data_IF_157274696804
#
_entry.id   IF_157274696804
#
_cell.length_a   1.000
_cell.length_b   1.000
_cell.length_c   1.000
_cell.angle_alpha   90.00
_cell.angle_beta   90.00
_cell.angle_gamma   90.00
#
_symmetry.space_group_name_H-M   'P 1'
#
loop_
_entity.id
_entity.type
_entity.pdbx_description
1 polymer ?
#
# COMPACT_ATOMS: atom_id res chain seq x y z
N UNK A 1 -11.75 -37.29 -20.49
CA UNK A 1 -11.29 -37.23 -19.29
C UNK A 1 -11.21 -35.63 -19.05
N UNK A 2 -12.04 -35.16 -18.09
CA UNK A 2 -12.41 -33.88 -18.05
C UNK A 2 -11.03 -33.11 -17.24
N UNK A 3 -11.04 -32.05 -17.71
CA UNK A 3 -10.28 -30.99 -17.08
C UNK A 3 -10.58 -30.39 -15.82
N UNK A 4 -9.71 -30.82 -14.67
CA UNK A 4 -9.96 -30.44 -13.53
C UNK A 4 -9.80 -29.19 -13.50
N UNK A 5 -11.03 -28.36 -12.80
CA UNK A 5 -11.30 -26.92 -12.68
C UNK A 5 -10.09 -26.72 -11.26
N UNK A 6 -8.73 -25.78 -12.03
CA UNK A 6 -7.79 -25.00 -10.99
C UNK A 6 -8.92 -24.33 -9.73
N UNK A 7 -9.08 -24.91 -8.62
CA UNK A 7 -9.44 -24.13 -7.51
C UNK A 7 -8.66 -22.70 -7.50
N UNK A 8 -9.96 -21.67 -7.27
CA UNK A 8 -9.38 -20.44 -7.10
C UNK A 8 -8.56 -19.82 -5.70
N UNK A 9 -7.15 -19.87 -5.93
CA UNK A 9 -6.25 -20.05 -4.67
C UNK A 9 -6.58 -18.69 -4.45
N UNK A 10 -6.98 -18.02 -3.16
CA UNK A 10 -7.33 -17.15 -2.46
C UNK A 10 -6.32 -16.32 -2.86
N UNK A 11 -6.18 -15.42 -3.30
CA UNK A 11 -5.08 -14.63 -2.78
C UNK A 11 -4.45 -13.97 -1.61
N UNK A 12 -3.14 -13.61 -1.29
CA UNK A 12 -3.02 -12.93 0.29
C UNK A 12 -3.37 -11.76 0.61
N UNK A 13 -4.19 -11.01 -0.53
CA UNK A 13 -4.80 -9.78 -0.56
C UNK A 13 -6.39 -10.16 0.23
N UNK A 14 -7.32 -11.14 -0.34
CA UNK A 14 -8.51 -11.56 -0.07
C UNK A 14 -8.49 -12.13 1.38
N UNK A 15 -7.10 -12.78 1.25
CA UNK A 15 -7.17 -13.19 2.94
C UNK A 15 -7.06 -12.04 3.90
N UNK A 16 -6.44 -11.02 3.87
CA UNK A 16 -6.13 -9.90 4.40
C UNK A 16 -7.76 -8.85 4.55
N UNK A 17 -8.55 -9.18 3.63
CA UNK A 17 -9.34 -8.15 3.72
C UNK A 17 -10.71 -9.00 4.44
N UNK A 18 -10.71 -10.30 4.04
CA UNK A 18 -11.49 -10.80 5.26
C UNK A 18 -11.06 -10.68 6.23
N UNK A 19 -9.69 -10.81 6.71
CA UNK A 19 -9.45 -10.43 8.62
C UNK A 19 -9.75 -9.23 8.76
N UNK A 20 -9.26 -7.98 8.38
CA UNK A 20 -10.29 -6.92 8.11
C UNK A 20 -11.31 -6.49 8.01
N UNK A 21 -12.59 -7.22 7.33
CA UNK A 21 -13.44 -7.08 7.55
C UNK A 21 -14.07 -7.64 8.98
N UNK A 22 -13.79 -8.97 9.46
CA UNK A 22 -13.76 -8.94 10.31
C UNK A 22 -13.63 -8.32 11.72
N UNK A 23 -12.46 -7.44 11.58
CA UNK A 23 -12.19 -6.37 12.55
C UNK A 23 -13.45 -5.24 12.85
N UNK A 24 -13.50 -4.84 11.53
CA UNK A 24 -14.58 -3.55 11.02
C UNK A 24 -15.87 -4.07 11.76
N UNK A 25 -16.41 -5.05 11.60
CA UNK A 25 -17.71 -5.35 11.94
C UNK A 25 -17.70 -5.96 13.34
N UNK A 26 -16.48 -6.09 14.11
CA UNK A 26 -16.17 -6.00 15.65
C UNK A 26 -16.56 -7.84 15.57
N UNK A 27 -16.87 -8.77 14.52
CA UNK A 27 -16.64 -10.20 14.70
C UNK A 27 -14.75 -10.51 15.42
N UNK A 28 -13.92 -9.80 15.20
CA UNK A 28 -12.79 -9.84 16.19
C UNK A 28 -12.58 -8.57 16.57
N UNK A 29 -12.50 -8.24 17.71
CA UNK A 29 -12.12 -7.50 18.85
C UNK A 29 -11.01 -7.19 18.82
N UNK A 30 -10.37 -5.63 19.72
CA UNK A 30 -9.06 -5.30 19.69
C UNK A 30 -8.65 -6.03 21.26
N UNK A 31 -7.72 -6.84 21.14
CA UNK A 31 -7.09 -7.27 22.37
C UNK A 31 -7.61 -9.79 21.80
N UNK A 32 -8.22 -9.55 20.68
CA UNK A 32 -8.46 -10.94 20.55
C UNK A 32 -7.37 -11.73 20.05
N UNK A 33 -7.15 -13.28 20.17
CA UNK A 33 -5.92 -13.54 19.65
C UNK A 33 -6.70 -14.07 18.35
N UNK A 34 -5.83 -14.13 17.01
CA UNK A 34 -6.56 -15.00 15.87
C UNK A 34 -6.14 -16.09 16.23
N UNK A 35 -6.32 -17.38 15.55
CA UNK A 35 -6.41 -18.83 15.47
C UNK A 35 -4.38 -19.09 15.41
N UNK A 36 -4.46 -20.08 15.57
CA UNK A 36 -3.21 -20.37 15.46
C UNK A 36 -2.89 -20.84 13.61
N UNK A 37 -1.62 -20.17 13.15
CA UNK A 37 -1.77 -19.97 11.44
C UNK A 37 -2.41 -21.16 10.85
N UNK A 38 -1.44 -22.34 11.45
CA UNK A 38 -1.50 -23.39 10.89
C UNK A 38 -3.52 -23.38 10.47
N UNK A 39 -4.13 -23.88 11.70
CA UNK A 39 -5.84 -23.69 11.57
C UNK A 39 -6.58 -22.69 10.80
N UNK A 40 -5.83 -21.85 10.69
CA UNK A 40 -6.12 -20.62 10.27
C UNK A 40 -5.91 -20.46 8.30
N UNK A 41 -4.71 -21.13 7.99
CA UNK A 41 -4.42 -21.30 6.91
C UNK A 41 -5.50 -22.13 6.18
N UNK A 42 -5.93 -23.24 6.87
CA UNK A 42 -6.83 -24.63 6.52
C UNK A 42 -8.18 -23.82 6.69
N UNK A 43 -8.72 -23.04 7.53
CA UNK A 43 -10.31 -22.44 7.96
C UNK A 43 -10.03 -21.44 6.19
N UNK A 44 -9.05 -21.12 5.77
CA UNK A 44 -9.04 -19.85 4.97
C UNK A 44 -9.31 -20.76 3.83
N UNK A 45 -8.82 -21.88 3.56
CA UNK A 45 -8.34 -22.63 1.80
C UNK A 45 -7.08 -21.96 1.61
N UNK A 46 -5.91 -21.33 1.97
CA UNK A 46 -4.93 -21.05 1.97
C UNK A 46 -3.79 -21.20 2.02
N UNK A 47 -2.75 -21.20 1.36
CA UNK A 47 -1.35 -21.73 1.54
C UNK A 47 -0.78 -21.21 2.78
N UNK A 48 0.34 -21.89 3.80
CA UNK A 48 1.26 -21.11 4.85
C UNK A 48 1.16 -19.92 4.41
N UNK A 49 2.30 -19.69 3.15
CA UNK A 49 3.01 -18.42 2.67
C UNK A 49 1.84 -17.40 2.39
N UNK A 50 0.90 -17.50 1.76
CA UNK A 50 0.26 -16.62 1.31
C UNK A 50 -0.69 -15.93 2.76
N UNK A 51 -0.69 -17.33 3.84
CA UNK A 51 -1.30 -16.72 4.82
C UNK A 51 -0.64 -15.80 5.63
N UNK A 52 0.99 -15.93 5.61
CA UNK A 52 2.03 -14.97 6.58
C UNK A 52 1.89 -13.63 5.41
N UNK A 53 1.75 -13.75 4.51
CA UNK A 53 1.53 -12.74 3.61
C UNK A 53 0.65 -11.55 3.97
N UNK A 54 -0.50 -12.35 3.87
CA UNK A 54 -1.83 -11.34 4.15
C UNK A 54 -1.39 -10.73 5.91
N UNK A 55 -0.91 -11.41 6.80
CA UNK A 55 -0.58 -11.31 8.21
C UNK A 55 0.57 -10.18 7.85
N UNK A 56 1.20 -10.00 7.39
CA UNK A 56 2.19 -8.62 7.37
C UNK A 56 1.75 -7.67 6.34
N UNK A 57 0.76 -7.51 5.61
CA UNK A 57 -0.16 -6.79 5.47
C UNK A 57 -0.93 -5.85 6.34
N UNK A 58 -1.88 -6.80 7.59
CA UNK A 58 -2.02 -6.03 8.25
C UNK A 58 -1.56 -5.86 9.60
N UNK A 59 -0.21 -6.29 9.27
CA UNK A 59 0.73 -5.79 10.84
C UNK A 59 1.36 -4.32 9.88
N UNK A 60 1.76 -4.15 8.86
CA UNK A 60 1.87 -3.13 8.61
C UNK A 60 0.69 -1.99 8.55
N UNK A 61 -0.54 -2.30 8.16
CA UNK A 61 -1.95 -1.63 8.61
C UNK A 61 -1.75 -1.28 10.13
N UNK A 62 -1.17 -1.81 11.09
CA UNK A 62 -1.38 -1.77 12.27
C UNK A 62 -2.54 -2.26 13.02
N UNK A 63 -3.56 -3.12 12.10
CA UNK A 63 -4.54 -3.66 11.94
C UNK A 63 -4.73 -5.23 13.24
N UNK A 64 -3.14 -5.97 13.29
CA UNK A 64 -2.63 -6.82 14.08
C UNK A 64 -1.47 -6.77 14.84
N UNK A 65 -1.08 -6.84 15.71
CA UNK A 65 -0.21 -7.45 16.42
C UNK A 65 0.57 -8.73 16.62
N UNK A 66 1.86 -8.87 15.55
CA UNK A 66 2.56 -10.26 15.61
C UNK A 66 3.30 -10.41 16.83
N UNK A 67 3.14 -11.27 17.71
CA UNK A 67 3.89 -11.14 19.16
C UNK A 67 4.79 -12.92 18.78
N UNK A 68 6.28 -12.53 18.54
CA UNK A 68 6.82 -14.08 18.36
C UNK A 68 6.70 -15.14 19.27
N UNK A 69 6.66 -16.22 19.49
CA UNK A 69 6.11 -17.43 20.74
C UNK A 69 5.16 -17.46 21.34
N UNK A 70 3.86 -15.76 21.23
CA UNK A 70 2.70 -15.95 22.18
C UNK A 70 1.64 -16.05 20.56
N UNK A 71 1.89 -15.50 19.03
CA UNK A 71 0.84 -15.34 18.57
C UNK A 71 0.52 -13.91 17.85
N UNK A 72 -1.10 -14.17 16.94
CA UNK A 72 -1.23 -12.91 16.57
C UNK A 72 -2.60 -12.21 17.14
N UNK A 73 -2.42 -10.87 17.25
CA UNK A 73 -3.56 -10.30 18.02
C UNK A 73 -4.15 -9.38 17.28
N UNK A 74 -5.27 -8.87 17.61
CA UNK A 74 -6.00 -7.56 16.94
C UNK A 74 -5.50 -6.43 17.73
N UNK A 75 -4.95 -5.74 17.01
CA UNK A 75 -3.91 -4.61 17.66
C UNK A 75 -5.19 -3.09 18.23
N UNK A 76 -5.08 -2.44 19.11
CA UNK A 76 -5.85 -2.07 19.66
C UNK A 76 -5.82 -0.65 19.21
N UNK A 77 -6.56 0.38 18.88
CA UNK A 77 -6.85 1.39 17.74
C UNK A 77 -5.37 2.98 18.79
N UNK A 78 -5.14 2.58 19.95
CA UNK A 78 -4.30 3.44 20.27
C UNK A 78 -2.93 3.01 20.81
N UNK A 79 -2.66 1.70 20.23
CA UNK A 79 -1.64 0.76 20.39
C UNK A 79 -0.75 1.22 19.24
N UNK A 80 -0.04 2.90 19.20
CA UNK A 80 1.11 2.94 18.57
C UNK A 80 1.69 2.52 16.95
N UNK A 81 1.49 3.43 16.05
CA UNK A 81 1.81 3.74 15.04
C UNK A 81 2.64 2.38 14.11
N UNK A 82 2.94 2.57 12.58
CA UNK A 82 2.99 1.21 11.91
C UNK A 82 4.32 0.58 12.58
N UNK A 83 4.79 -0.47 12.72
CA UNK A 83 5.38 -1.36 13.19
C UNK A 83 6.26 -2.15 11.68
N UNK A 84 5.73 -1.41 10.56
CA UNK A 84 6.54 -1.86 9.61
C UNK A 84 7.83 -2.71 9.81
N UNK A 85 8.31 -3.68 9.03
CA UNK A 85 9.79 -4.15 9.31
C UNK A 85 10.54 -3.59 8.29
N UNK A 86 11.02 -2.29 8.34
CA UNK A 86 12.15 -1.76 7.69
C UNK A 86 12.92 -3.20 7.11
N UNK A 87 12.59 -3.72 5.54
CA UNK A 87 12.99 -5.08 5.19
C UNK A 87 14.56 -4.64 4.66
N UNK A 88 15.26 -5.96 4.40
CA UNK A 88 16.91 -6.05 4.00
C UNK A 88 17.21 -4.92 2.98
N UNK A 89 16.45 -4.68 2.35
CA UNK A 89 16.79 -3.61 1.66
C UNK A 89 17.48 -2.43 1.51
N UNK A 90 17.52 -1.71 2.96
CA UNK A 90 17.58 -0.60 3.56
C UNK A 90 17.11 0.00 4.72
N UNK A 91 17.53 1.10 5.28
CA UNK A 91 16.75 2.26 6.19
C UNK A 91 15.46 2.16 5.27
N UNK A 92 14.25 2.67 6.12
CA UNK A 92 13.40 3.64 5.80
C UNK A 92 13.87 4.30 4.95
N UNK A 93 14.73 5.47 5.86
CA UNK A 93 15.02 6.67 4.90
C UNK A 93 15.41 6.23 3.31
N UNK A 94 16.38 5.01 3.25
CA UNK A 94 17.01 4.80 2.01
C UNK A 94 16.03 4.64 1.13
N UNK A 95 15.38 3.96 1.55
CA UNK A 95 13.18 3.74 0.62
C UNK A 95 13.21 5.20 -0.07
N UNK A 96 12.48 5.94 1.24
CA UNK A 96 11.89 7.36 1.08
C UNK A 96 12.94 7.92 -0.19
N UNK A 97 14.21 7.79 0.05
CA UNK A 97 15.16 9.19 -1.00
C UNK A 97 15.03 8.14 -2.23
N UNK A 98 15.03 6.85 -2.40
CA UNK A 98 14.94 6.12 -3.67
C UNK A 98 13.82 6.62 -4.36
N UNK A 99 12.37 6.10 -3.46
CA UNK A 99 11.15 7.07 -3.78
C UNK A 99 11.40 7.99 -4.70
N UNK A 100 11.43 9.41 -4.22
CA UNK A 100 11.46 10.66 -4.63
C UNK A 100 12.30 10.83 -5.74
N UNK A 101 13.65 9.98 -5.72
CA UNK A 101 14.20 9.98 -7.07
C UNK A 101 13.48 9.08 -8.16
N UNK A 102 12.98 8.27 -8.03
CA UNK A 102 12.37 7.37 -9.46
C UNK A 102 10.89 7.97 -9.50
N UNK A 103 10.19 8.20 -8.02
CA UNK A 103 8.80 8.35 -8.87
C UNK A 103 8.59 9.65 -8.96
N UNK A 104 8.95 10.88 -8.23
CA UNK A 104 9.40 12.08 -8.90
C UNK A 104 10.01 12.14 -10.35
N UNK A 105 10.55 11.42 -11.08
CA UNK A 105 11.41 10.97 -12.07
C UNK A 105 9.78 10.46 -12.93
N UNK A 106 9.58 9.65 -12.53
CA UNK A 106 8.47 8.89 -13.46
C UNK A 106 6.99 10.21 -13.43
N UNK A 107 6.74 10.71 -12.56
CA UNK A 107 5.92 11.93 -12.35
C UNK A 107 5.59 12.93 -13.47
N UNK A 108 7.30 13.30 -13.22
CA UNK A 108 7.50 14.53 -14.35
C UNK A 108 7.34 13.37 -15.96
N UNK A 109 7.84 12.51 -16.34
CA UNK A 109 7.63 12.03 -17.52
C UNK A 109 6.48 11.86 -17.84
N UNK A 110 5.70 11.23 -16.87
CA UNK A 110 3.99 10.84 -17.22
C UNK A 110 3.81 12.09 -17.52
N UNK A 111 3.16 12.87 -16.79
CA UNK A 111 2.63 14.42 -17.19
C UNK A 111 3.14 14.84 -18.68
N UNK A 112 4.27 13.78 -19.54
CA UNK A 112 4.58 14.68 -21.30
C UNK A 112 4.12 13.66 -21.52
N UNK A 113 3.70 12.31 -21.12
CA UNK A 113 3.28 11.21 -21.86
C UNK A 113 2.01 10.65 -21.68
N UNK A 114 1.15 10.71 -20.41
CA UNK A 114 0.45 10.36 -20.10
C UNK A 114 -0.64 10.66 -21.22
N UNK A 115 -1.53 9.45 -21.74
CA UNK A 115 -2.91 9.11 -22.82
C UNK A 115 -4.07 8.95 -21.34
N UNK A 116 -4.97 9.83 -22.35
CA UNK A 116 -6.15 10.38 -21.44
C UNK A 116 -6.91 9.06 -20.73
N UNK A 117 -6.69 7.85 -21.43
CA UNK A 117 -7.24 6.77 -21.04
C UNK A 117 -6.50 6.12 -19.46
N UNK A 118 -5.11 6.62 -19.72
CA UNK A 118 -4.55 6.27 -18.64
C UNK A 118 -5.10 7.46 -17.33
N UNK A 119 -4.54 8.60 -17.60
CA UNK A 119 -5.24 9.74 -16.48
C UNK A 119 -6.52 9.39 -15.86
N UNK A 120 -7.23 8.79 -17.11
CA UNK A 120 -8.47 8.41 -16.18
C UNK A 120 -8.70 7.16 -15.35
N UNK A 121 -7.82 5.64 -15.96
CA UNK A 121 -7.36 5.02 -14.95
C UNK A 121 -6.63 5.64 -13.76
N UNK A 122 -5.60 6.43 -13.84
CA UNK A 122 -5.28 7.12 -11.93
C UNK A 122 -5.62 8.12 -11.49
N UNK A 123 -6.98 8.78 -12.01
CA UNK A 123 -7.91 9.23 -11.57
C UNK A 123 -8.99 8.13 -10.39
N UNK A 124 -9.54 6.94 -11.13
CA UNK A 124 -10.36 5.99 -10.82
C UNK A 124 -9.80 5.52 -9.30
N UNK A 125 -8.40 5.62 -9.60
CA UNK A 125 -7.60 4.68 -8.16
C UNK A 125 -7.46 5.66 -7.10
N UNK A 126 -7.72 7.27 -7.31
CA UNK A 126 -8.25 7.86 -6.35
C UNK A 126 -9.08 7.82 -5.76
N UNK A 127 -10.09 8.17 -6.39
CA UNK A 127 -11.90 8.11 -5.89
C UNK A 127 -11.62 6.24 -5.81
N UNK A 128 -11.37 5.24 -5.81
CA UNK A 128 -11.27 4.24 -4.90
C UNK A 128 -10.66 3.98 -3.58
N UNK A 129 -9.51 4.59 -3.65
CA UNK A 129 -8.75 5.03 -2.46
C UNK A 129 -9.71 5.96 -1.41
N UNK A 130 -10.54 6.74 -2.03
CA UNK A 130 -11.42 7.44 -1.49
C UNK A 130 -12.30 6.71 -0.89
N UNK A 131 -13.26 5.65 -1.56
CA UNK A 131 -14.22 4.96 -0.82
C UNK A 131 -14.05 3.45 -0.42
N UNK A 132 -12.57 2.93 -0.45
CA UNK A 132 -11.76 2.20 0.48
C UNK A 132 -11.78 3.10 2.06
N UNK A 133 -11.54 4.41 2.11
CA UNK A 133 -10.97 5.46 3.33
C UNK A 133 -12.72 5.42 3.54
N UNK A 134 -13.80 5.64 3.08
CA UNK A 134 -15.24 6.12 3.42
C UNK A 134 -15.54 4.46 4.27
N UNK A 135 -15.50 3.51 3.68
CA UNK A 135 -16.16 2.50 4.27
C UNK A 135 -14.47 1.35 5.23
N UNK A 136 -13.34 2.78 5.96
CA UNK A 136 -12.26 2.03 6.78
C UNK A 136 -11.89 0.64 6.18
N UNK A 137 -11.71 0.31 4.92
CA UNK A 137 -11.22 -0.92 4.44
C UNK A 137 -9.96 -0.42 4.04
N UNK A 138 -8.76 -0.39 4.95
CA UNK A 138 -7.61 -0.10 5.12
C UNK A 138 -6.37 -0.52 3.79
N UNK A 139 -6.65 -2.17 3.35
CA UNK A 139 -6.48 -3.24 2.63
C UNK A 139 -6.88 -2.73 0.67
N UNK A 140 -7.57 -2.40 1.38
CA UNK A 140 -8.69 -2.04 -0.54
C UNK A 140 -7.31 -0.24 -0.71
N UNK A 141 -8.11 0.23 -0.05
CA UNK A 141 -6.96 1.32 0.00
C UNK A 141 -5.78 1.58 -0.34
N UNK A 142 -4.82 0.49 0.69
CA UNK A 142 -3.43 0.29 0.48
C UNK A 142 -3.36 -0.37 -1.18
N UNK A 143 -3.89 -1.26 -1.62
CA UNK A 143 -3.71 -1.78 -3.06
C UNK A 143 -4.10 -0.46 -4.19
N UNK A 144 -5.58 0.28 -3.72
CA UNK A 144 -4.97 1.42 -4.98
C UNK A 144 -4.12 2.06 -4.92
N UNK A 145 -3.59 2.61 -3.34
CA UNK A 145 -2.51 3.25 -3.32
C UNK A 145 -1.59 2.87 -4.08
N UNK A 146 -1.30 1.18 -4.16
CA UNK A 146 0.16 0.88 -4.73
C UNK A 146 -0.29 0.52 -5.99
N UNK A 147 -1.38 0.42 -6.74
CA UNK A 147 -1.54 0.31 -8.03
C UNK A 147 -1.53 1.97 -8.79
N UNK A 148 -1.95 3.25 -8.26
CA UNK A 148 -1.35 4.27 -8.24
C UNK A 148 -0.32 4.47 -8.78
N UNK A 149 0.65 4.04 -7.60
CA UNK A 149 1.95 4.29 -8.34
C UNK A 149 2.56 3.56 -9.43
N UNK A 150 2.39 2.32 -9.56
CA UNK A 150 2.80 1.50 -10.38
C UNK A 150 2.07 2.09 -11.82
N UNK A 151 0.57 2.46 -12.11
CA UNK A 151 0.17 3.03 -13.11
C UNK A 151 0.89 4.31 -13.47
N UNK A 152 1.57 5.49 -12.71
CA UNK A 152 2.25 6.44 -13.01
C UNK A 152 3.92 5.94 -13.66
N UNK A 153 4.28 4.96 -13.14
CA UNK A 153 5.40 3.69 -13.33
C UNK A 153 5.22 3.63 -15.12
N UNK A 154 4.07 3.25 -15.43
CA UNK A 154 3.76 3.08 -16.47
C UNK A 154 3.73 3.91 -17.58
N UNK A 155 3.01 5.33 -17.00
CA UNK A 155 2.64 6.26 -17.83
C UNK A 155 4.23 6.69 -18.17
N UNK A 156 5.12 6.66 -17.51
CA UNK A 156 6.18 7.38 -17.86
C UNK A 156 7.33 6.76 -19.35
N UNK A 157 6.95 5.57 -19.21
CA UNK A 157 7.23 5.12 -20.74
C UNK A 157 8.69 4.74 -20.88
N UNK A 158 9.28 4.49 -19.48
CA UNK A 158 10.33 3.98 -19.27
C UNK A 158 11.14 2.83 -18.59
N UNK A 159 11.02 1.96 -19.64
CA UNK A 159 11.32 0.24 -18.90
C UNK A 159 12.21 0.42 -18.50
N UNK A 160 13.42 0.59 -18.43
CA UNK A 160 14.40 0.86 -17.12
C UNK A 160 14.34 1.75 -15.96
N UNK A 161 13.74 2.76 -15.72
CA UNK A 161 13.15 3.08 -14.80
C UNK A 161 12.10 2.36 -14.12
N UNK A 162 10.98 1.71 -14.93
CA UNK A 162 10.16 0.60 -14.12
C UNK A 162 10.63 -0.67 -13.67
N UNK A 163 12.19 -1.30 -14.38
CA UNK A 163 12.48 -2.23 -13.63
C UNK A 163 13.37 -1.92 -12.39
N UNK A 164 13.88 -0.69 -12.38
CA UNK A 164 14.55 -0.71 -11.00
C UNK A 164 13.57 -0.37 -9.90
N UNK A 165 12.47 0.30 -10.28
CA UNK A 165 11.36 0.33 -9.25
C UNK A 165 11.23 -1.25 -9.26
N UNK A 166 10.55 -2.16 -9.65
CA UNK A 166 9.81 -3.27 -9.30
C UNK A 166 11.07 -3.87 -8.67
N UNK A 167 12.25 -3.84 -9.35
CA UNK A 167 13.41 -4.79 -8.21
C UNK A 167 13.21 -4.45 -6.78
N UNK A 168 12.85 -2.96 -6.25
CA UNK A 168 12.56 -2.84 -4.91
C UNK A 168 11.30 -2.89 -4.26
N UNK A 169 10.46 -3.15 -5.41
CA UNK A 169 8.44 -3.46 -5.35
C UNK A 169 8.55 -3.80 -3.22
N UNK A 170 8.95 -4.64 -3.28
CA UNK A 170 8.37 -5.18 -1.55
C UNK A 170 8.56 -3.82 -0.50
N UNK A 171 9.82 -3.13 -0.82
CA UNK A 171 10.34 -2.20 0.19
C UNK A 171 9.12 -0.43 -0.53
N UNK A 172 8.87 -1.11 -1.44
CA UNK A 172 8.50 0.30 -1.96
C UNK A 172 6.86 0.57 -1.38
N UNK A 173 6.19 -0.79 -1.53
CA UNK A 173 4.47 -0.75 -1.13
C UNK A 173 5.22 -0.94 0.51
N UNK A 174 5.55 -1.54 0.76
CA UNK A 174 5.96 -1.60 2.55
C UNK A 174 5.64 0.34 3.16
N UNK A 175 6.33 1.29 2.59
CA UNK A 175 6.53 2.52 2.71
C UNK A 175 5.45 3.42 2.43
N UNK A 176 4.77 2.88 0.90
CA UNK A 176 3.50 3.19 0.54
C UNK A 176 2.46 3.06 1.69
N UNK A 177 2.25 1.55 2.43
CA UNK A 177 1.07 1.03 3.47
C UNK A 177 1.19 1.51 4.72
N UNK A 178 2.69 1.88 5.24
CA UNK A 178 3.21 1.76 6.86
C UNK A 178 2.51 2.96 7.14
N UNK A 179 2.22 4.69 6.29
CA UNK A 179 1.29 5.82 7.01
C UNK A 179 0.03 5.08 6.97
N UNK A 180 -0.45 4.51 6.45
CA UNK A 180 -2.35 4.65 6.46
C UNK A 180 -2.55 3.92 7.73
N UNK A 181 -1.52 3.57 8.75
CA UNK A 181 -1.89 3.00 10.32
C UNK A 181 -2.27 4.24 11.00
N UNK A 182 -1.75 5.47 10.83
CA UNK A 182 -2.45 6.72 10.62
C UNK A 182 -3.64 7.11 10.29
N UNK A 183 -4.90 6.70 10.95
CA UNK A 183 -5.91 7.03 10.46
C UNK A 183 -6.45 8.41 10.23
N UNK A 184 -5.55 9.27 11.35
CA UNK A 184 -6.24 10.99 11.32
C UNK A 184 -5.58 11.15 9.99
N UNK A 185 -4.70 10.62 8.84
CA UNK A 185 -3.71 11.21 8.17
C UNK A 185 -4.38 10.91 6.69
N UNK A 186 -5.60 9.72 6.68
CA UNK A 186 -5.93 9.73 5.32
C UNK A 186 -6.24 10.32 4.67
N UNK A 187 -6.83 10.99 5.01
CA UNK A 187 -7.77 12.62 4.14
C UNK A 187 -6.45 13.26 3.74
N UNK A 188 -5.26 13.72 4.29
CA UNK A 188 -4.31 14.35 3.93
C UNK A 188 -3.83 13.15 2.22
N UNK A 189 -3.68 11.75 2.34
CA UNK A 189 -2.99 11.81 1.60
C UNK A 189 -3.50 10.80 0.34
N UNK A 190 -5.47 11.19 0.42
CA UNK A 190 -6.21 11.16 -0.60
C UNK A 190 -5.70 12.75 -1.36
N UNK A 191 -6.02 13.77 -0.65
CA UNK A 191 -5.65 15.16 -1.52
C UNK A 191 -4.05 15.41 -2.26
N UNK A 192 -3.58 14.53 -1.44
CA UNK A 192 -1.60 14.84 -2.05
C UNK A 192 -2.15 13.79 -3.46
N UNK A 193 -2.90 12.61 -3.36
CA UNK A 193 -2.79 11.99 -4.95
C UNK A 193 -3.98 12.63 -5.55
N UNK A 194 -4.81 13.49 -5.31
CA UNK A 194 -5.40 14.03 -6.06
C UNK A 194 -4.64 15.60 -6.93
N UNK A 195 -3.88 15.76 -6.16
CA UNK A 195 -2.63 16.76 -6.73
C UNK A 195 -1.71 16.64 -7.47
N UNK A 196 -1.44 15.19 -7.60
CA UNK A 196 -0.64 14.36 -8.46
C UNK A 196 -1.29 14.36 -9.85
N UNK A 197 -2.80 14.00 -9.80
CA UNK A 197 -3.56 14.03 -10.87
C UNK A 197 -3.88 14.91 -11.60
N UNK A 198 -4.28 15.93 -10.46
CA UNK A 198 -4.17 17.32 -11.33
C UNK A 198 -3.18 18.22 -12.08
N UNK A 199 -1.66 17.74 -11.72
CA UNK A 199 -0.69 18.02 -12.61
C UNK A 199 -0.45 17.00 -13.41
N UNK A 200 -0.29 16.01 -13.42
CA UNK A 200 -1.11 15.15 -14.63
C UNK A 200 -1.36 15.22 -15.63
N UNK A 201 -2.62 15.77 -15.69
CA UNK A 201 -4.03 15.98 -16.14
C UNK A 201 -3.82 17.55 -16.77
N UNK A 202 -2.64 18.32 -16.59
CA UNK A 202 -1.81 20.04 -16.76
C UNK A 202 -1.01 19.70 -18.00
N UNK A 203 -0.40 18.37 -17.64
CA UNK A 203 0.47 18.05 -18.98
C UNK A 203 1.88 19.07 -17.94
N UNK A 204 1.93 19.34 -16.85
CA UNK A 204 3.09 20.18 -15.86
C UNK A 204 4.27 18.89 -15.51
N UNK A 205 5.23 18.62 -16.30
CA UNK A 205 6.19 17.81 -15.90
C UNK A 205 6.85 18.64 -14.64
N UNK A 206 7.25 19.40 -14.56
CA UNK A 206 7.23 20.13 -12.82
C UNK A 206 6.63 20.63 -11.65
N UNK A 207 5.45 20.86 -12.14
CA UNK A 207 3.92 20.57 -10.74
C UNK A 207 4.03 18.89 -10.55
N UNK A 208 3.91 18.30 -12.02
CA UNK A 208 3.70 16.26 -11.25
C UNK A 208 4.75 15.84 -10.64
N UNK A 209 6.51 16.07 -10.60
CA UNK A 209 7.77 16.01 -10.06
C UNK A 209 7.47 16.57 -8.37
N UNK A 210 6.35 18.16 -8.85
CA UNK A 210 6.47 18.77 -7.02
C UNK A 210 5.90 18.06 -6.37
N UNK A 211 4.51 17.77 -6.85
CA UNK A 211 3.42 17.04 -6.35
C UNK A 211 3.70 15.73 -5.78
N UNK A 212 4.02 14.66 -6.62
CA UNK A 212 5.20 13.39 -6.29
C UNK A 212 5.73 13.93 -4.88
N UNK A 213 6.76 14.16 -5.28
CA UNK A 213 7.74 14.29 -3.98
C UNK A 213 7.35 14.98 -2.59
N UNK A 214 6.29 16.08 -2.83
CA UNK A 214 5.24 16.39 -1.23
C UNK A 214 4.59 15.79 -1.24
N UNK A 215 4.24 14.50 -1.74
CA UNK A 215 3.37 13.52 -1.09
C UNK A 215 4.43 12.52 -0.71
N UNK A 216 5.49 11.99 -1.26
CA UNK A 216 6.50 10.86 -0.20
C UNK A 216 7.12 11.49 0.57
N UNK A 217 7.00 12.96 1.06
CA UNK A 217 7.99 13.39 1.93
C UNK A 217 6.78 13.65 3.05
N UNK A 218 5.52 13.89 2.48
CA UNK A 218 4.48 13.98 3.61
C UNK A 218 4.38 12.71 4.17
N UNK A 219 4.16 11.28 3.61
CA UNK A 219 4.17 10.18 3.69
C UNK A 219 5.66 9.69 4.94
N UNK A 220 6.79 10.11 4.63
CA UNK A 220 7.94 9.70 5.01
C UNK A 220 8.12 10.43 6.64
N UNK A 221 6.97 11.64 6.94
CA UNK A 221 6.79 12.47 8.03
C UNK A 221 6.14 11.87 8.81
N UNK A 222 4.78 11.60 8.22
CA UNK A 222 4.10 10.37 9.06
C UNK A 222 4.66 9.44 9.57
N UNK A 223 5.49 9.07 9.18
CA UNK A 223 6.84 7.76 9.96
C UNK A 223 7.55 8.23 11.00
N UNK A 224 7.54 9.54 11.25
CA UNK A 224 8.73 10.19 11.71
C UNK A 224 10.69 9.94 11.16
N UNK A 225 10.46 9.61 9.16
CA UNK A 225 11.56 9.54 9.16
C UNK A 225 11.92 11.11 8.48
N UNK A 226 12.70 11.77 8.67
CA UNK A 226 13.85 12.74 8.83
C UNK A 226 14.63 12.50 7.37
N UNK A 227 13.85 13.65 6.03
CA UNK A 227 14.27 13.37 4.57
C UNK A 227 15.17 15.09 4.37
N UNK A 228 16.48 15.02 4.02
CA UNK A 228 16.73 16.49 3.49
C UNK A 228 16.41 16.58 1.93
N UNK A 229 15.13 17.65 2.06
CA UNK A 229 14.56 18.14 0.87
C UNK A 229 14.94 19.49 0.97
#
# INVERSE_FOLDING_TARGET
>A
MPHQRRSSSKTPHDVAARIQQQIVDGTLRPGDRLPAQRGLSESMGVSRASLREALSVLETLGLIDIRPGLGVFVAHPASGGPRGRVLDAGSARDVYEARLALEGSAAALAAERIEQEQLAHVAALVEDMTEAMSRSDLVAMAACDSAFHDAIMEAARNPLLAGMYRSARAAMEETQRAPMAGRATLADTVAEHRAIVMALASGDPAGAMAAMRRHIAGSARRLGVALSI
#
